data_IF_042904279858
#
_entry.id   IF_042904279858
#
_cell.length_a   1.000
_cell.length_b   1.000
_cell.length_c   1.000
_cell.angle_alpha   90.00
_cell.angle_beta   90.00
_cell.angle_gamma   90.00
#
_symmetry.space_group_name_H-M   'P 1'
#
loop_
_entity.id
_entity.type
_entity.pdbx_description
1 polymer ?
#
# COMPACT_ATOMS: atom_id res chain seq x y z
N UNK A 1 -9.76 19.31 34.68
CA UNK A 1 -9.39 19.95 33.76
C UNK A 1 -7.66 19.92 33.03
N UNK A 2 -7.52 19.82 32.55
CA UNK A 2 -5.88 20.01 32.23
C UNK A 2 -5.53 21.20 31.30
N UNK A 3 -4.66 22.55 31.57
CA UNK A 3 -4.33 22.91 31.55
C UNK A 3 -3.60 23.16 30.03
N UNK A 4 -4.23 23.24 29.14
CA UNK A 4 -3.79 23.72 27.54
C UNK A 4 -2.54 24.95 27.43
N UNK A 5 -1.22 24.68 27.55
CA UNK A 5 -0.14 25.29 27.49
C UNK A 5 0.55 25.39 25.92
N UNK A 6 -0.65 25.98 25.17
CA UNK A 6 0.54 26.06 24.00
C UNK A 6 0.77 27.57 23.86
N UNK A 7 1.69 27.93 24.35
CA UNK A 7 2.30 29.21 24.07
C UNK A 7 3.23 29.83 22.48
N UNK A 8 2.27 30.47 21.68
CA UNK A 8 2.88 30.40 19.98
C UNK A 8 3.93 31.19 20.51
N UNK A 9 4.83 31.13 19.32
CA UNK A 9 5.38 32.12 18.94
C UNK A 9 7.35 32.13 19.45
N UNK A 10 7.81 30.86 19.12
CA UNK A 10 9.68 30.71 18.76
C UNK A 10 9.78 30.78 17.04
N UNK A 11 9.72 31.93 16.70
CA UNK A 11 10.65 30.83 15.39
C UNK A 11 11.18 29.69 15.20
N UNK A 12 10.59 28.93 14.46
CA UNK A 12 10.67 27.39 14.43
C UNK A 12 12.44 26.95 14.37
N UNK A 13 12.55 27.85 13.62
CA UNK A 13 14.21 28.03 12.96
C UNK A 13 15.24 28.51 13.55
N UNK A 14 14.61 29.24 14.90
CA UNK A 14 15.97 29.37 15.67
C UNK A 14 17.06 28.79 16.17
N UNK A 15 16.30 27.53 16.09
CA UNK A 15 17.86 26.69 16.79
C UNK A 15 17.98 25.50 15.60
N UNK A 16 19.51 25.28 14.96
CA UNK A 16 20.15 24.46 14.13
C UNK A 16 19.35 22.99 14.09
N UNK A 17 19.05 22.92 13.43
CA UNK A 17 18.34 21.45 12.88
C UNK A 17 19.67 20.47 12.56
N UNK A 18 19.67 19.30 13.78
CA UNK A 18 20.94 19.01 13.96
C UNK A 18 20.63 17.14 13.31
N UNK A 19 19.17 17.18 13.55
CA UNK A 19 18.45 15.38 12.97
C UNK A 19 17.39 15.38 12.05
N UNK A 20 17.02 14.89 11.20
CA UNK A 20 16.15 14.68 10.62
C UNK A 20 15.42 13.25 10.59
N UNK A 21 14.60 12.39 10.93
CA UNK A 21 13.72 11.75 10.91
C UNK A 21 13.14 11.33 9.78
N UNK A 22 13.06 10.42 8.91
CA UNK A 22 12.45 9.67 6.99
C UNK A 22 11.73 8.86 7.82
N UNK A 23 10.27 8.65 7.80
CA UNK A 23 9.31 7.60 8.04
C UNK A 23 9.24 6.38 6.83
N UNK A 24 10.71 6.18 5.84
CA UNK A 24 10.41 5.96 4.70
C UNK A 24 11.80 4.67 4.78
N UNK A 25 11.30 3.85 4.02
CA UNK A 25 12.32 2.57 4.54
C UNK A 25 13.79 2.88 3.52
N UNK A 26 14.81 2.62 3.90
CA UNK A 26 15.97 3.20 3.74
C UNK A 26 15.94 2.87 2.36
N UNK A 27 16.14 3.91 1.29
CA UNK A 27 16.64 3.98 -0.32
C UNK A 27 17.56 2.64 -0.24
N UNK A 28 17.07 1.96 -1.29
CA UNK A 28 18.20 1.27 -1.63
C UNK A 28 19.73 1.61 -2.89
N UNK A 29 19.36 2.89 -3.17
CA UNK A 29 20.60 3.31 -4.09
C UNK A 29 21.29 4.56 -3.20
N UNK A 30 22.10 4.11 -2.74
CA UNK A 30 23.68 5.66 -2.10
C UNK A 30 23.25 7.04 -2.68
N UNK A 31 22.70 7.14 -3.96
CA UNK A 31 22.31 8.48 -4.10
C UNK A 31 20.67 8.65 -3.75
N UNK A 32 20.92 9.07 -2.43
CA UNK A 32 19.49 9.67 -1.71
C UNK A 32 19.07 11.08 -1.79
N UNK A 33 18.61 12.12 -1.64
CA UNK A 33 18.18 13.27 -1.85
C UNK A 33 18.60 13.61 -0.54
N UNK A 34 18.79 12.80 0.17
CA UNK A 34 18.45 12.82 2.15
C UNK A 34 20.32 12.39 2.25
N UNK A 35 21.00 11.67 1.07
CA UNK A 35 22.17 11.96 1.60
C UNK A 35 23.22 13.19 1.54
N UNK A 36 22.86 13.69 0.49
CA UNK A 36 23.31 14.80 -0.10
C UNK A 36 22.97 16.15 0.89
N UNK A 37 21.66 16.08 1.62
CA UNK A 37 21.12 17.19 2.87
C UNK A 37 22.35 16.51 3.90
N UNK A 38 22.79 15.57 3.68
CA UNK A 38 22.84 15.50 5.41
C UNK A 38 24.44 15.77 5.09
N UNK A 39 25.60 15.70 3.85
CA UNK A 39 26.74 16.32 3.28
C UNK A 39 26.67 17.20 3.41
N UNK A 40 25.58 18.07 2.92
CA UNK A 40 25.64 19.80 2.53
C UNK A 40 25.66 20.27 3.89
N UNK A 41 25.03 19.89 4.91
CA UNK A 41 24.49 20.17 5.78
C UNK A 41 24.60 19.81 7.71
N UNK A 42 25.94 18.46 7.36
CA UNK A 42 26.31 18.19 8.63
C UNK A 42 25.34 17.39 9.43
N UNK A 43 24.20 17.20 8.91
CA UNK A 43 22.97 16.58 9.27
C UNK A 43 22.55 15.39 10.01
N UNK A 44 22.31 14.45 10.92
CA UNK A 44 21.71 13.27 10.74
C UNK A 44 20.47 13.03 10.34
N UNK A 45 20.35 11.68 9.29
CA UNK A 45 19.36 11.82 8.71
C UNK A 45 19.06 9.81 9.41
N UNK A 46 17.99 9.35 9.93
CA UNK A 46 17.90 8.36 10.40
C UNK A 46 16.14 8.11 10.03
N UNK A 47 16.68 6.38 9.05
CA UNK A 47 15.41 6.31 8.34
C UNK A 47 14.31 5.40 9.06
N UNK A 48 13.42 5.20 9.72
CA UNK A 48 12.66 3.93 10.38
C UNK A 48 11.70 4.10 9.71
N UNK A 49 11.18 2.79 8.87
CA UNK A 49 10.04 2.73 8.57
C UNK A 49 8.78 2.36 9.44
N UNK A 50 7.89 3.35 9.67
CA UNK A 50 6.45 3.26 10.79
C UNK A 50 5.50 2.55 10.44
N UNK A 51 5.37 1.54 8.64
CA UNK A 51 4.49 0.95 8.64
C UNK A 51 4.70 -0.01 7.83
N UNK A 52 4.66 -1.15 8.61
CA UNK A 52 4.62 -2.61 8.26
C UNK A 52 3.31 -3.23 7.79
N UNK A 53 3.31 -3.81 6.20
CA UNK A 53 2.15 -4.52 5.80
C UNK A 53 2.53 -6.20 5.73
N UNK A 54 1.63 -6.36 6.89
CA UNK A 54 1.18 -7.74 7.22
C UNK A 54 0.27 -8.13 6.71
N UNK A 55 0.62 -9.38 6.07
CA UNK A 55 -0.61 -10.43 5.31
C UNK A 55 -1.60 -11.33 6.46
N UNK A 56 -3.04 -10.79 6.45
CA UNK A 56 -4.06 -11.72 7.21
C UNK A 56 -4.02 -13.40 7.07
N UNK A 57 -3.34 -14.01 7.74
CA UNK A 57 -3.39 -15.49 8.02
C UNK A 57 -4.85 -15.91 7.44
N UNK A 58 -4.65 -17.42 6.83
CA UNK A 58 -5.98 -18.00 5.98
C UNK A 58 -6.64 -18.56 7.28
N UNK A 59 -6.23 -18.48 8.40
CA UNK A 59 -6.98 -18.82 9.57
C UNK A 59 -7.65 -17.64 9.88
N UNK A 60 -7.46 -16.99 9.79
CA UNK A 60 -8.06 -14.94 10.07
C UNK A 60 -9.17 -14.96 9.67
N UNK A 61 -9.08 -15.12 8.29
CA UNK A 61 -9.96 -15.13 7.23
C UNK A 61 -11.48 -15.68 7.22
N UNK A 62 -10.68 -17.02 7.15
CA UNK A 62 -12.19 -18.52 7.58
C UNK A 62 -12.75 -17.68 8.78
N UNK A 63 -12.51 -17.05 9.59
CA UNK A 63 -13.27 -16.60 11.01
C UNK A 63 -14.47 -15.81 10.21
N UNK A 64 -14.26 -14.87 9.37
CA UNK A 64 -15.45 -14.31 8.28
C UNK A 64 -16.12 -15.02 7.76
N UNK A 65 -16.37 -15.94 7.19
CA UNK A 65 -16.95 -17.00 6.66
C UNK A 65 -17.66 -16.70 5.43
N UNK A 66 -16.78 -15.98 4.65
CA UNK A 66 -16.78 -15.34 3.27
C UNK A 66 -16.36 -16.60 2.61
N UNK A 67 -17.63 -16.88 1.26
CA UNK A 67 -17.26 -17.55 0.22
C UNK A 67 -16.74 -17.04 -1.14
N UNK A 68 -15.46 -16.98 -1.50
CA UNK A 68 -14.99 -16.13 -2.29
C UNK A 68 -16.09 -16.03 -3.86
N UNK A 69 -16.24 -17.37 -3.75
CA UNK A 69 -17.02 -17.91 -5.69
C UNK A 69 -18.20 -17.70 -4.97
N UNK A 70 -19.20 -17.04 -4.46
CA UNK A 70 -20.40 -16.70 -4.09
C UNK A 70 -20.25 -14.77 -4.42
N UNK A 71 -19.18 -14.74 -5.18
CA UNK A 71 -18.83 -12.64 -5.20
C UNK A 71 -18.81 -13.05 -7.01
N UNK A 72 -19.64 -12.12 -7.75
CA UNK A 72 -19.30 -11.73 -9.39
C UNK A 72 -18.12 -11.10 -9.21
N UNK A 73 -17.71 -10.48 -8.03
CA UNK A 73 -16.55 -9.13 -8.61
C UNK A 73 -15.74 -9.00 -7.66
N UNK A 74 -14.45 -9.00 -7.66
CA UNK A 74 -13.30 -8.20 -6.38
C UNK A 74 -12.52 -7.41 -7.20
N UNK A 75 -12.68 -6.11 -6.26
CA UNK A 75 -11.93 -5.38 -6.29
C UNK A 75 -10.74 -4.98 -5.26
N UNK A 76 -9.60 -4.55 -6.34
CA UNK A 76 -8.29 -3.97 -5.86
C UNK A 76 -7.73 -2.78 -5.97
N UNK A 77 -7.69 -2.68 -4.52
CA UNK A 77 -6.96 -0.90 -4.61
C UNK A 77 -5.76 -0.98 -4.14
N UNK A 78 -5.07 -1.85 -4.14
CA UNK A 78 -3.23 -1.76 -4.24
C UNK A 78 -2.75 -3.17 -4.65
N UNK A 79 -1.59 -3.12 -5.03
CA UNK A 79 -0.66 -3.88 -5.39
C UNK A 79 -0.05 -5.08 -4.16
N UNK A 80 -0.27 -5.05 -2.95
CA UNK A 80 -0.38 -5.40 -2.05
C UNK A 80 -1.60 -6.88 -1.66
N UNK A 81 -2.53 -5.71 -1.63
CA UNK A 81 -4.04 -6.54 -1.67
C UNK A 81 -4.29 -7.86 -2.65
N UNK A 82 -3.53 -7.47 -4.09
CA UNK A 82 -3.42 -8.60 -5.37
C UNK A 82 -2.92 -9.63 -4.75
N UNK A 83 -1.45 -9.54 -3.96
CA UNK A 83 -0.62 -10.04 -3.42
C UNK A 83 -1.31 -11.18 -2.59
N UNK A 84 -1.91 -10.60 -1.68
CA UNK A 84 -2.44 -11.35 -0.33
C UNK A 84 -3.76 -12.14 -0.51
N UNK A 85 -4.23 -11.49 -1.63
CA UNK A 85 -5.69 -12.47 -2.62
C UNK A 85 -5.47 -13.37 -2.75
N UNK A 86 -4.17 -13.53 -3.91
CA UNK A 86 -3.76 -14.88 -4.30
C UNK A 86 -3.52 -16.08 -3.80
N UNK A 87 -2.51 -15.07 -2.20
CA UNK A 87 -1.76 -15.98 -1.41
C UNK A 87 -2.99 -16.94 -0.68
N UNK A 88 -4.11 -15.98 0.03
CA UNK A 88 -5.07 -16.73 0.53
C UNK A 88 -6.11 -17.31 -0.86
N UNK A 89 -6.18 -17.72 -1.65
CA UNK A 89 -6.76 -18.39 -2.92
C UNK A 89 -5.93 -19.61 -2.73
N UNK A 90 -4.62 -19.35 -2.85
CA UNK A 90 -3.79 -20.72 -3.06
C UNK A 90 -3.73 -22.11 -1.56
N UNK A 91 -3.75 -20.87 -0.49
CA UNK A 91 -3.94 -21.70 0.85
C UNK A 91 -5.32 -22.41 0.96
N UNK A 92 -6.34 -21.90 0.18
CA UNK A 92 -7.35 -21.86 0.29
C UNK A 92 -7.80 -23.15 -0.61
N UNK A 93 -6.71 -23.62 -1.29
CA UNK A 93 -7.12 -24.55 -2.98
C UNK A 93 -8.16 -24.10 -3.72
N UNK A 94 -7.98 -22.68 -3.70
CA UNK A 94 -9.30 -22.20 -4.51
C UNK A 94 -8.51 -22.02 -6.30
N UNK A 95 -9.67 -22.31 -6.72
CA UNK A 95 -9.56 -21.88 -8.36
C UNK A 95 -10.53 -20.98 -8.55
N UNK A 96 -9.71 -19.58 -9.00
CA UNK A 96 -10.66 -18.50 -9.69
C UNK A 96 -11.33 -18.81 -10.39
N UNK A 97 -12.65 -19.09 -10.95
CA UNK A 97 -13.38 -19.01 -12.16
C UNK A 97 -13.12 -17.88 -13.26
N UNK A 98 -13.38 -18.20 -14.56
CA UNK A 98 -12.74 -17.65 -16.05
C UNK A 98 -14.39 -16.15 -16.01
N UNK A 99 -15.06 -16.18 -15.06
CA UNK A 99 -15.94 -15.33 -15.31
C UNK A 99 -16.18 -14.67 -14.43
N UNK A 100 -14.99 -14.54 -13.45
CA UNK A 100 -14.90 -13.79 -12.42
C UNK A 100 -14.15 -12.20 -13.08
N UNK A 101 -14.93 -11.49 -12.69
CA UNK A 101 -14.38 -10.15 -12.81
C UNK A 101 -13.63 -9.42 -12.02
N UNK A 102 -12.51 -8.46 -12.66
CA UNK A 102 -11.62 -8.05 -11.76
C UNK A 102 -11.57 -6.38 -12.11
N UNK A 103 -11.59 -5.48 -10.63
CA UNK A 103 -11.39 -4.52 -10.72
C UNK A 103 -10.45 -3.74 -10.13
N UNK A 104 -9.48 -2.62 -11.10
CA UNK A 104 -8.52 -2.26 -10.42
C UNK A 104 -8.47 -0.81 -10.27
N UNK A 105 -8.44 0.01 -9.21
CA UNK A 105 -8.21 1.55 -9.14
C UNK A 105 -7.17 2.12 -9.47
N UNK A 106 -6.35 1.47 -10.08
CA UNK A 106 -5.24 2.21 -10.83
C UNK A 106 -4.49 0.89 -12.35
N UNK A 107 -4.14 1.50 -13.16
CA UNK A 107 -3.37 0.60 -14.55
C UNK A 107 -2.10 -0.02 -13.82
N UNK A 108 -1.23 0.75 -12.86
CA UNK A 108 -0.13 -0.42 -12.24
C UNK A 108 -0.99 -1.02 -11.46
N UNK A 109 -2.08 -1.08 -11.44
CA UNK A 109 -2.18 -2.71 -10.15
C UNK A 109 -3.15 -3.25 -11.15
N UNK A 110 -3.66 -2.81 -12.21
CA UNK A 110 -4.12 -3.97 -13.37
C UNK A 110 -3.17 -4.30 -13.66
N UNK A 111 -1.93 -3.94 -14.28
CA UNK A 111 -1.08 -4.62 -14.90
C UNK A 111 -0.07 -5.60 -13.82
N UNK A 112 0.12 -5.24 -12.93
CA UNK A 112 0.58 -6.10 -11.93
C UNK A 112 -0.47 -7.34 -11.30
N UNK A 113 -1.50 -6.96 -11.88
CA UNK A 113 -2.60 -8.74 -11.41
C UNK A 113 -2.43 -9.43 -12.64
N UNK A 114 -2.01 -8.92 -14.11
CA UNK A 114 -1.53 -9.71 -15.14
C UNK A 114 -0.28 -10.96 -15.10
N UNK A 115 -0.08 -10.96 -13.63
CA UNK A 115 1.45 -11.73 -13.04
C UNK A 115 0.27 -13.40 -12.90
N UNK A 116 -0.71 -12.81 -12.19
CA UNK A 116 -1.75 -14.13 -11.51
C UNK A 116 -2.48 -14.57 -12.05
N UNK A 117 -2.91 -13.88 -13.31
CA UNK A 117 -4.06 -14.29 -14.18
C UNK A 117 -3.94 -14.11 -15.68
N UNK A 118 -4.23 -14.58 -16.43
CA UNK A 118 -3.90 -14.77 -18.17
C UNK A 118 -5.16 -13.77 -18.87
N UNK A 119 -4.93 -13.02 -19.41
CA UNK A 119 -5.83 -11.80 -19.61
C UNK A 119 -6.48 -12.24 -20.50
N UNK A 120 -6.15 -13.19 -21.89
CA UNK A 120 -6.84 -13.45 -22.84
C UNK A 120 -8.29 -13.87 -22.46
N UNK A 121 -8.81 -14.23 -21.38
CA UNK A 121 -9.93 -14.83 -20.99
C UNK A 121 -11.04 -14.17 -20.19
N UNK A 122 -10.26 -13.04 -19.41
CA UNK A 122 -10.92 -12.41 -18.07
C UNK A 122 -11.27 -11.22 -18.22
N UNK A 123 -12.38 -10.53 -17.79
CA UNK A 123 -12.74 -9.24 -18.01
C UNK A 123 -12.07 -8.19 -16.46
N UNK A 124 -10.88 -7.47 -17.41
CA UNK A 124 -10.32 -6.53 -16.38
C UNK A 124 -11.15 -5.07 -16.61
N UNK A 125 -11.42 -4.29 -15.39
CA UNK A 125 -11.63 -2.72 -15.41
C UNK A 125 -11.13 -2.07 -14.50
N UNK A 126 -10.41 -0.90 -15.10
CA UNK A 126 -9.50 -0.18 -14.22
C UNK A 126 -10.53 1.31 -14.56
N UNK A 127 -10.31 1.68 -13.37
CA UNK A 127 -10.52 3.04 -12.11
C UNK A 127 -9.30 4.37 -12.72
N UNK A 128 -9.81 5.66 -12.90
CA UNK A 128 -8.59 6.49 -12.90
C UNK A 128 -8.16 6.81 -11.38
N UNK A 129 -8.32 6.47 -10.35
CA UNK A 129 -8.52 7.22 -9.21
C UNK A 129 -9.22 6.42 -7.83
N UNK A 130 -10.25 6.95 -7.78
CA UNK A 130 -11.60 6.87 -6.90
C UNK A 130 -12.81 5.58 -7.31
N UNK A 131 -13.16 5.01 -6.13
CA UNK A 131 -13.78 3.92 -6.15
C UNK A 131 -15.21 4.38 -7.03
N UNK A 132 -15.62 6.02 -7.02
CA UNK A 132 -16.58 6.12 -7.84
C UNK A 132 -15.77 6.28 -9.35
N UNK A 133 -14.84 6.32 -9.91
CA UNK A 133 -14.58 6.24 -11.39
C UNK A 133 -14.61 4.57 -12.01
N UNK A 134 -14.77 3.95 -10.55
CA UNK A 134 -15.54 2.30 -11.43
C UNK A 134 -16.69 1.74 -11.62
N UNK A 135 -17.49 3.02 -11.57
CA UNK A 135 -19.06 3.04 -11.64
C UNK A 135 -19.33 3.61 -13.06
N UNK A 136 -18.42 4.22 -13.98
CA UNK A 136 -18.67 5.04 -15.18
C UNK A 136 -18.09 2.98 -16.37
#
# INVERSE_FOLDING_TARGET
MAESAAQPSMDRHAQPIRSILVTQPKPANDVSPYSVLAEKYGIRVDFREFIDVQGVPYKEFRKDKINILEHTAVIFTSRNAVDHFFRICQEAKLEMPAEMKYFCISEQTANYLQKYIVLRKRKLFVGLRTAADLFE
#
